data_IF_525805780957
#
_entry.id   IF_525805780957
#
_cell.length_a   1.000
_cell.length_b   1.000
_cell.length_c   1.000
_cell.angle_alpha   90.00
_cell.angle_beta   90.00
_cell.angle_gamma   90.00
#
_symmetry.space_group_name_H-M   'P 1'
#
loop_
_entity.id
_entity.type
_entity.pdbx_description
1 polymer ?
#
# COMPACT_ATOMS: atom_id res chain seq x y z
N UNK A 1 -2.62 27.66 1.69
CA UNK A 1 -3.98 27.14 1.01
C UNK A 1 -4.27 25.48 2.07
N UNK A 2 -5.14 25.32 2.98
CA UNK A 2 -5.49 24.52 3.78
C UNK A 2 -6.06 23.31 2.93
N UNK A 3 -5.37 22.19 3.61
CA UNK A 3 -5.75 20.80 2.96
C UNK A 3 -6.71 20.17 4.06
N UNK A 4 -7.61 19.48 4.11
CA UNK A 4 -8.58 19.08 4.78
C UNK A 4 -7.71 17.06 5.08
N UNK A 5 -7.97 16.89 6.18
CA UNK A 5 -7.66 15.50 6.41
C UNK A 5 -8.47 14.67 7.39
N UNK A 6 -8.59 13.28 7.47
CA UNK A 6 -9.52 12.44 7.70
C UNK A 6 -8.94 11.60 8.96
N UNK A 7 -9.16 11.64 10.00
CA UNK A 7 -8.13 10.75 11.04
C UNK A 7 -8.97 9.13 10.75
N UNK A 8 -7.98 8.26 10.30
CA UNK A 8 -8.25 7.05 10.70
C UNK A 8 -7.43 5.84 11.89
N UNK A 9 -7.39 5.01 11.89
CA UNK A 9 -6.43 4.01 12.90
C UNK A 9 -4.98 3.74 12.25
N UNK A 10 -5.14 3.83 10.75
CA UNK A 10 -4.47 3.68 9.87
C UNK A 10 -3.13 4.61 9.87
N UNK A 11 -4.06 6.51 9.98
CA UNK A 11 -2.98 7.61 10.36
C UNK A 11 -3.71 7.92 9.93
N UNK A 12 -3.44 9.73 9.67
CA UNK A 12 -4.00 10.88 8.95
C UNK A 12 -3.45 10.75 7.56
N UNK A 13 -5.39 11.00 6.94
CA UNK A 13 -4.77 11.12 5.08
C UNK A 13 -5.68 12.24 4.53
N UNK A 14 -4.94 12.97 3.82
CA UNK A 14 -5.64 13.97 2.75
C UNK A 14 -6.73 13.74 1.78
N UNK A 15 -7.65 14.25 2.07
CA UNK A 15 -9.61 13.45 1.50
C UNK A 15 -8.79 13.85 -0.36
N UNK A 16 -8.43 14.52 -0.81
CA UNK A 16 -7.86 14.35 -2.09
C UNK A 16 -7.36 13.39 -2.66
N UNK A 17 -6.28 13.10 -1.66
CA UNK A 17 -5.14 11.61 -1.87
C UNK A 17 -6.30 10.88 -1.46
N UNK A 18 -7.33 10.51 -0.42
CA UNK A 18 -8.07 9.50 -0.34
C UNK A 18 -8.97 9.15 -2.09
N UNK A 19 -9.17 10.81 -2.41
CA UNK A 19 -10.61 10.35 -3.92
C UNK A 19 -9.45 10.15 -4.75
N UNK A 20 -8.11 10.41 -5.10
CA UNK A 20 -7.17 9.71 -6.33
C UNK A 20 -7.30 8.38 -6.52
N UNK A 21 -6.48 7.97 -5.16
CA UNK A 21 -6.28 6.53 -4.51
C UNK A 21 -7.49 5.82 -4.96
N UNK A 22 -8.71 5.99 -4.21
CA UNK A 22 -9.55 5.25 -4.92
C UNK A 22 -10.04 5.34 -6.01
N UNK A 23 -10.16 6.45 -6.75
CA UNK A 23 -10.41 6.18 -8.37
C UNK A 23 -9.20 5.21 -9.02
N UNK A 24 -7.83 5.56 -9.15
CA UNK A 24 -6.68 4.65 -9.62
C UNK A 24 -7.25 3.21 -8.97
N UNK A 25 -7.64 3.10 -8.18
CA UNK A 25 -7.56 1.61 -7.44
C UNK A 25 -9.23 0.86 -8.17
N UNK A 26 -9.60 1.39 -8.36
CA UNK A 26 -11.45 1.00 -8.39
C UNK A 26 -11.87 0.02 -9.56
N UNK A 27 -10.94 -0.29 -10.33
CA UNK A 27 -11.07 -1.46 -11.05
C UNK A 27 -10.29 -2.84 -10.93
N UNK A 28 -9.80 -2.79 -9.55
CA UNK A 28 -8.70 -3.59 -9.06
C UNK A 28 -9.16 -4.53 -7.92
N UNK A 29 -9.17 -5.91 -8.69
CA UNK A 29 -9.33 -7.44 -8.07
C UNK A 29 -8.89 -7.48 -6.44
N UNK A 30 -9.25 -6.74 -5.73
CA UNK A 30 -8.64 -7.05 -4.42
C UNK A 30 -8.75 -8.36 -3.91
N UNK A 31 -8.15 -9.20 -3.19
CA UNK A 31 -8.66 -10.16 -2.67
C UNK A 31 -7.48 -10.56 -1.08
N UNK A 32 -8.15 -10.31 0.13
CA UNK A 32 -7.78 -10.51 1.17
C UNK A 32 -6.70 -11.38 1.44
N UNK A 33 -5.42 -10.91 1.92
CA UNK A 33 -4.47 -12.01 2.06
C UNK A 33 -3.64 -11.32 3.64
N UNK A 34 -2.65 -12.15 3.92
CA UNK A 34 -1.46 -12.03 4.91
C UNK A 34 -0.60 -11.83 4.09
N UNK A 35 0.42 -10.76 4.49
CA UNK A 35 1.34 -10.67 3.67
C UNK A 35 2.38 -12.22 3.18
N UNK A 36 3.48 -11.57 2.22
CA UNK A 36 4.48 -12.32 1.73
C UNK A 36 5.16 -11.41 0.61
N UNK A 37 6.14 -12.09 0.71
CA UNK A 37 7.85 -11.55 0.62
C UNK A 37 7.44 -12.15 -1.31
N UNK A 38 8.18 -11.20 -1.96
CA UNK A 38 8.07 -11.03 -3.58
C UNK A 38 9.82 -11.49 -4.04
N UNK A 39 9.31 -12.05 -4.94
CA UNK A 39 11.10 -11.91 -5.70
C UNK A 39 11.32 -10.28 -5.98
N UNK A 40 12.63 -9.95 -5.80
CA UNK A 40 13.70 -8.76 -6.17
C UNK A 40 14.95 -8.99 -6.76
N UNK A 41 14.81 -7.84 -7.84
CA UNK A 41 16.27 -7.80 -8.08
C UNK A 41 17.60 -6.80 -6.98
N UNK A 42 18.29 -7.81 -6.42
CA UNK A 42 19.52 -6.68 -5.46
C UNK A 42 20.51 -6.33 -6.49
N UNK A 43 20.23 -4.78 -6.57
CA UNK A 43 22.03 -4.32 -6.93
C UNK A 43 23.00 -4.61 -6.49
N UNK A 44 23.85 -5.02 -7.06
CA UNK A 44 25.37 -5.50 -6.54
C UNK A 44 26.03 -4.90 -5.34
N UNK A 45 25.68 -3.16 -6.14
CA UNK A 45 26.83 -2.42 -5.85
C UNK A 45 26.34 -1.63 -4.62
N UNK A 46 25.24 -1.34 -5.12
CA UNK A 46 24.15 -0.54 -3.71
C UNK A 46 23.70 -1.34 -2.70
N UNK A 47 23.17 -2.56 -3.10
CA UNK A 47 22.03 -2.97 -1.96
C UNK A 47 20.42 -3.26 -2.16
N UNK A 48 20.61 -1.72 -3.43
CA UNK A 48 19.10 -1.37 -3.30
C UNK A 48 18.74 -2.39 -3.87
N UNK A 49 17.03 -2.81 -3.59
CA UNK A 49 16.08 -3.90 -4.00
C UNK A 49 15.06 -3.37 -4.83
N UNK A 50 14.83 -3.96 -5.92
CA UNK A 50 14.09 -3.81 -6.81
C UNK A 50 12.86 -5.02 -6.85
N UNK A 51 11.51 -4.02 -7.21
CA UNK A 51 10.52 -5.25 -6.93
C UNK A 51 10.98 -6.17 -8.51
N UNK A 52 10.71 -7.74 -8.09
CA UNK A 52 10.91 -8.51 -9.75
C UNK A 52 9.49 -9.11 -10.17
N UNK A 53 9.40 -8.72 -10.82
CA UNK A 53 7.64 -8.60 -12.13
C UNK A 53 8.16 -9.80 -13.28
N UNK A 54 9.01 -10.34 -13.31
CA UNK A 54 9.64 -11.09 -14.92
C UNK A 54 10.56 -9.72 -15.77
N UNK A 55 10.55 -8.53 -15.56
CA UNK A 55 11.42 -7.93 -16.08
C UNK A 55 12.98 -8.36 -16.62
N UNK A 56 13.36 -8.08 -18.11
CA UNK A 56 14.59 -8.73 -18.33
C UNK A 56 15.68 -8.09 -17.16
N UNK A 57 17.33 -8.17 -16.89
CA UNK A 57 18.55 -7.56 -15.92
C UNK A 57 19.34 -8.51 -16.41
N UNK A 58 20.67 -7.61 -16.34
CA UNK A 58 21.77 -8.19 -16.49
C UNK A 58 22.33 -8.70 -14.88
N UNK A 59 22.01 -10.33 -14.85
CA UNK A 59 23.10 -10.73 -13.78
C UNK A 59 24.94 -10.44 -13.33
N UNK A 60 25.37 -9.50 -13.90
CA UNK A 60 26.74 -9.20 -13.91
C UNK A 60 26.19 -8.04 -12.35
N UNK A 61 25.15 -7.44 -12.74
CA UNK A 61 24.55 -6.08 -11.85
C UNK A 61 23.24 -6.72 -10.82
N UNK A 62 22.68 -7.84 -10.99
CA UNK A 62 21.77 -7.81 -10.01
C UNK A 62 21.93 -9.01 -9.59
N UNK A 63 21.19 -9.97 -8.54
CA UNK A 63 21.15 -10.72 -7.93
C UNK A 63 19.36 -11.43 -7.75
N UNK A 64 19.32 -11.83 -8.22
CA UNK A 64 17.37 -11.97 -8.00
C UNK A 64 17.18 -13.29 -6.93
N UNK A 65 17.14 -12.20 -6.14
CA UNK A 65 16.32 -13.15 -4.41
C UNK A 65 14.70 -12.97 -4.50
N UNK A 66 14.27 -14.74 -4.32
CA UNK A 66 13.41 -14.86 -4.87
C UNK A 66 12.06 -14.23 -3.49
N UNK A 67 12.85 -14.02 -2.81
CA UNK A 67 12.30 -13.42 -1.37
C UNK A 67 12.34 -11.90 -0.81
N UNK A 68 13.33 -11.07 -2.00
CA UNK A 68 14.05 -10.02 -1.67
C UNK A 68 13.14 -8.79 -1.44
N UNK A 69 11.91 -8.67 -1.73
CA UNK A 69 11.06 -7.83 -1.72
C UNK A 69 10.04 -8.20 0.18
N UNK A 70 10.81 -7.35 0.90
CA UNK A 70 10.41 -7.82 2.45
C UNK A 70 9.27 -6.89 3.04
N UNK A 71 8.81 -6.01 2.19
CA UNK A 71 7.59 -4.80 2.50
C UNK A 71 6.77 -4.15 1.82
N UNK A 72 5.84 -3.90 2.15
CA UNK A 72 4.92 -2.92 0.79
C UNK A 72 4.29 -1.90 1.73
N UNK A 73 3.86 -1.08 1.05
CA UNK A 73 3.34 0.37 1.42
C UNK A 73 1.46 0.00 1.34
N UNK A 74 0.45 0.10 2.19
CA UNK A 74 -0.74 0.64 1.73
C UNK A 74 -1.12 1.90 0.86
N UNK A 75 -1.32 1.69 -0.47
CA UNK A 75 -1.51 2.87 -1.52
C UNK A 75 -2.58 4.07 -0.90
N UNK A 76 -3.46 3.55 -0.20
CA UNK A 76 -4.15 4.92 0.31
C UNK A 76 -3.04 5.52 1.55
N UNK A 77 -2.86 5.06 2.36
CA UNK A 77 -2.38 5.75 4.15
C UNK A 77 -1.07 5.30 4.53
N UNK A 78 -0.04 4.42 2.87
CA UNK A 78 1.23 4.27 3.06
C UNK A 78 1.71 3.80 4.66
N UNK A 79 0.89 3.03 5.32
CA UNK A 79 1.27 2.45 6.34
C UNK A 79 2.30 0.74 5.90
N UNK A 80 3.07 0.51 6.68
CA UNK A 80 3.81 -0.85 5.80
C UNK A 80 3.11 -1.81 5.92
N UNK A 81 3.51 -2.61 5.22
CA UNK A 81 3.16 -4.03 5.37
C UNK A 81 3.64 -5.03 4.90
N UNK A 82 4.29 -5.73 6.39
CA UNK A 82 5.79 -6.69 6.10
C UNK A 82 5.49 -7.95 7.15
N UNK A 83 6.48 -8.73 7.17
CA UNK A 83 6.54 -9.94 8.22
C UNK A 83 7.05 -9.23 9.58
N UNK A 84 7.51 -7.94 9.62
CA UNK A 84 8.22 -7.76 10.95
C UNK A 84 6.91 -6.86 11.97
N UNK A 85 7.61 -7.74 12.83
CA UNK A 85 6.68 -7.34 14.43
C UNK A 85 7.30 -6.11 14.96
N UNK A 86 6.11 -5.32 14.49
CA UNK A 86 6.18 -4.03 15.20
C UNK A 86 4.63 -3.28 15.39
N UNK A 87 4.27 -2.29 15.95
CA UNK A 87 3.16 -1.80 15.99
C UNK A 87 2.45 -0.72 14.99
N UNK A 88 3.40 -0.22 14.36
CA UNK A 88 3.69 0.44 13.11
C UNK A 88 3.41 -0.39 11.64
N UNK A 89 2.72 -2.02 11.92
CA UNK A 89 3.22 -2.63 10.60
C UNK A 89 2.02 -3.52 10.65
N UNK A 90 1.33 -3.70 9.41
CA UNK A 90 0.46 -4.69 9.31
C UNK A 90 1.05 -6.18 8.72
N UNK A 91 0.38 -7.08 8.91
CA UNK A 91 0.86 -8.23 8.69
C UNK A 91 -0.11 -8.86 7.67
N UNK A 92 -1.61 -7.82 6.97
CA UNK A 92 -2.36 -8.42 6.57
C UNK A 92 -3.12 -7.22 5.16
N UNK A 93 -3.61 -7.54 4.52
CA UNK A 93 -4.28 -6.39 3.87
C UNK A 93 -5.02 -6.88 2.30
N UNK A 94 -5.46 -6.17 1.56
CA UNK A 94 -5.90 -6.49 0.14
C UNK A 94 -4.72 -6.73 -0.41
N UNK A 95 -4.92 -7.51 -1.68
CA UNK A 95 -3.61 -7.63 -2.41
C UNK A 95 -4.22 -7.99 -4.02
N UNK A 96 -3.85 -6.98 -5.25
CA UNK A 96 -4.95 -7.16 -6.40
C UNK A 96 -3.31 -7.75 -7.17
N UNK A 97 -2.45 -8.19 -6.84
CA UNK A 97 -1.37 -9.10 -7.52
C UNK A 97 -0.39 -8.02 -7.98
N UNK A 98 -0.76 -6.54 -7.64
CA UNK A 98 0.61 -5.44 -7.81
C UNK A 98 0.24 -4.85 -6.39
N UNK A 99 -0.67 -3.86 -6.29
CA UNK A 99 -0.69 -3.11 -4.83
C UNK A 99 -1.50 -4.04 -4.00
N UNK A 100 -0.86 -3.14 -2.70
CA UNK A 100 -1.67 -3.53 -1.04
C UNK A 100 -2.33 -2.47 -0.84
N UNK A 101 -3.82 -2.80 -0.29
CA UNK A 101 -4.59 -2.37 0.55
C UNK A 101 -4.07 -2.72 2.29
N UNK A 102 -4.29 -1.67 2.97
CA UNK A 102 -4.25 -2.18 4.29
C UNK A 102 -6.11 -2.39 4.60
N UNK A 103 -6.07 -3.24 5.71
CA UNK A 103 -7.24 -3.71 6.18
C UNK A 103 -8.27 -2.35 6.41
N UNK A 104 -7.86 -1.45 7.23
CA UNK A 104 -8.52 -0.47 7.67
C UNK A 104 -8.87 0.56 6.50
N UNK A 105 -8.03 0.57 5.68
CA UNK A 105 -8.79 1.78 4.35
C UNK A 105 -9.18 1.18 2.79
N UNK A 106 -8.81 -0.60 3.53
CA UNK A 106 -10.42 -1.35 2.46
C UNK A 106 -11.57 -1.45 2.96
N UNK A 107 -11.64 -1.65 4.08
CA UNK A 107 -12.87 -1.80 4.65
C UNK A 107 -13.63 -0.50 5.06
N UNK A 108 -13.01 0.56 5.49
CA UNK A 108 -13.39 1.97 5.35
C UNK A 108 -13.84 2.77 4.27
N UNK A 109 -12.83 2.78 3.29
CA UNK A 109 -12.95 3.16 2.38
C UNK A 109 -13.40 2.81 0.93
N UNK A 110 -12.53 2.12 0.74
CA UNK A 110 -12.61 0.96 -1.20
C UNK A 110 -13.97 0.88 -1.04
N UNK A 111 -14.35 -0.21 0.12
CA UNK A 111 -15.64 -0.89 -0.41
C UNK A 111 -17.10 -0.25 -0.19
N UNK A 112 -17.09 1.19 -0.31
CA UNK A 112 -18.16 1.76 -0.01
C UNK A 112 -18.64 2.49 -1.59
N UNK A 113 -19.68 2.39 -2.10
CA UNK A 113 -19.54 3.08 -3.40
C UNK A 113 -19.69 3.82 -3.66
N UNK A 114 -20.17 4.84 -2.31
CA UNK A 114 -19.93 6.69 -2.39
C UNK A 114 -19.14 7.06 -1.47
N UNK A 115 -17.69 6.89 -1.78
CA UNK A 115 -16.65 7.67 -1.06
C UNK A 115 -17.00 8.61 -0.16
N UNK A 116 -17.62 10.14 -0.72
CA UNK A 116 -18.00 10.98 -0.82
C UNK A 116 -19.08 11.19 0.67
N UNK A 117 -20.11 10.21 0.68
CA UNK A 117 -20.49 10.20 1.70
C UNK A 117 -19.92 9.44 3.09
N UNK A 118 -18.73 8.47 2.71
CA UNK A 118 -17.68 7.90 4.02
C UNK A 118 -16.79 9.21 4.40
N UNK A 119 -16.34 9.92 3.50
CA UNK A 119 -15.87 10.94 4.12
C UNK A 119 -16.34 11.94 4.94
N UNK A 120 -17.43 12.26 5.03
CA UNK A 120 -18.30 12.94 5.76
C UNK A 120 -18.66 12.42 6.96
N UNK A 121 -18.64 11.08 7.45
CA UNK A 121 -19.07 10.92 8.01
C UNK A 121 -17.73 10.48 9.20
N UNK A 122 -16.37 10.66 8.53
CA UNK A 122 -15.25 10.96 9.68
C UNK A 122 -14.79 11.94 9.85
N UNK A 123 -14.05 11.89 11.35
CA UNK A 123 -13.82 13.35 11.38
C UNK A 123 -12.62 13.52 11.13
N UNK A 124 -12.66 15.12 11.24
CA UNK A 124 -11.94 15.97 9.74
C UNK A 124 -11.17 16.89 10.25
N UNK A 125 -10.09 17.09 10.07
CA UNK A 125 -9.46 18.39 10.50
C UNK A 125 -8.65 19.04 9.29
N UNK A 126 -8.36 20.26 9.42
CA UNK A 126 -7.25 21.35 8.55
C UNK A 126 -6.20 22.03 8.49
N UNK A 127 -5.43 21.52 7.91
CA UNK A 127 -3.78 21.54 8.12
C UNK A 127 -3.24 22.65 7.35
#
# INVERSE_FOLDING_TARGET
MSNTYVRLPSGDIEIEHIREMIEDLKDSDFIFSKWFARPALIDKKSGTTHLFSGQKFDSNYFDLDNEGWTHDHCQICSVVISEQESEYVRHEGYFDSWNWVCKVCYETLFVNDNINETLNKLDKYEK
#
